data_IF_456055568949
#
_entry.id   IF_456055568949
#
_cell.length_a   1.000
_cell.length_b   1.000
_cell.length_c   1.000
_cell.angle_alpha   90.00
_cell.angle_beta   90.00
_cell.angle_gamma   90.00
#
_symmetry.space_group_name_H-M   'P 1'
#
loop_
_entity.id
_entity.type
_entity.pdbx_description
1 polymer ?
#
# COMPACT_ATOMS: atom_id res chain seq x y z
N UNK A 1 -12.56 8.78 22.69
CA UNK A 1 -12.45 7.01 22.61
C UNK A 1 -10.88 6.76 22.39
N UNK A 2 -9.89 5.97 22.96
CA UNK A 2 -8.56 5.49 22.02
C UNK A 2 -8.68 3.73 22.43
N UNK A 3 -7.78 3.18 22.02
CA UNK A 3 -7.52 1.55 21.66
C UNK A 3 -5.86 1.71 22.25
N UNK A 4 -5.58 0.46 22.42
CA UNK A 4 -4.21 0.04 22.13
C UNK A 4 -4.06 -0.86 21.42
N UNK A 5 -3.56 -0.88 20.47
CA UNK A 5 -3.29 -2.23 19.87
C UNK A 5 -1.85 -2.58 18.94
N UNK A 6 -1.67 -3.95 19.08
CA UNK A 6 -0.39 -4.54 18.13
C UNK A 6 -0.70 -4.93 17.13
N UNK A 7 0.65 -4.27 16.55
CA UNK A 7 1.06 -4.96 14.92
C UNK A 7 2.03 -4.56 14.43
N UNK A 8 3.24 -5.73 13.70
CA UNK A 8 4.44 -6.12 13.55
C UNK A 8 5.32 -5.92 14.97
N UNK A 9 4.69 -6.89 15.71
CA UNK A 9 5.43 -6.58 17.38
C UNK A 9 5.42 -5.32 18.07
N UNK A 10 5.06 -4.18 17.89
CA UNK A 10 5.14 -2.85 18.61
C UNK A 10 3.46 -2.54 18.64
N UNK A 11 3.18 -2.22 19.95
CA UNK A 11 2.25 -1.42 20.70
C UNK A 11 1.94 -0.46 20.23
N UNK A 12 1.08 0.55 19.85
CA UNK A 12 0.12 1.80 19.50
C UNK A 12 -0.50 2.05 20.38
N UNK A 13 -0.79 3.33 20.52
CA UNK A 13 -1.75 3.83 21.41
C UNK A 13 -2.74 4.69 19.92
N UNK A 14 -3.56 4.76 20.41
CA UNK A 14 -4.72 5.54 18.93
C UNK A 14 -6.06 6.18 19.59
N UNK A 15 -5.93 7.32 18.74
CA UNK A 15 -7.56 7.78 19.25
C UNK A 15 -7.90 7.74 17.28
N UNK A 16 -9.07 8.17 17.78
CA UNK A 16 -10.20 8.06 16.00
C UNK A 16 -9.20 9.51 15.25
N UNK A 17 -8.56 9.16 13.44
CA UNK A 17 -7.96 10.31 13.20
C UNK A 17 -6.55 10.73 13.23
N UNK A 18 -6.26 9.33 14.29
CA UNK A 18 -4.53 9.75 14.74
C UNK A 18 -4.00 9.05 13.19
N UNK A 19 -2.68 9.56 12.77
CA UNK A 19 -1.84 8.92 11.79
C UNK A 19 -0.55 8.52 12.67
N UNK A 20 -0.74 6.90 12.29
CA UNK A 20 0.57 6.33 12.37
C UNK A 20 1.30 5.68 11.79
N UNK A 21 2.55 5.29 12.39
CA UNK A 21 3.43 4.57 11.04
C UNK A 21 3.65 3.05 11.82
N UNK A 22 3.31 1.87 10.94
CA UNK A 22 3.86 1.02 11.41
C UNK A 22 4.50 0.25 10.37
N UNK A 23 4.90 -1.32 10.80
CA UNK A 23 5.81 -2.66 9.93
C UNK A 23 4.93 -2.15 8.28
N UNK A 24 5.24 -2.36 7.11
CA UNK A 24 5.36 -2.70 6.19
C UNK A 24 3.85 -3.61 6.24
N UNK A 25 2.61 -3.71 5.99
CA UNK A 25 1.30 -3.88 5.49
C UNK A 25 1.04 -4.71 3.81
N UNK A 26 0.52 -5.71 3.42
CA UNK A 26 0.73 -6.47 2.43
C UNK A 26 -0.45 -5.70 1.53
N UNK A 27 -1.41 -5.02 1.65
CA UNK A 27 -2.50 -4.21 1.24
C UNK A 27 -1.85 -3.14 0.67
N UNK A 28 -2.65 -2.33 -0.44
CA UNK A 28 -2.33 -1.62 -1.33
C UNK A 28 -2.59 -0.12 -1.00
N UNK A 29 -2.15 0.93 -0.99
CA UNK A 29 -2.18 1.84 -0.59
C UNK A 29 -3.67 2.80 -1.48
N UNK A 30 -4.75 3.35 -0.17
CA UNK A 30 -6.19 3.59 -0.20
C UNK A 30 -6.88 2.63 -0.12
N UNK A 31 -6.86 1.71 0.39
CA UNK A 31 -7.16 0.16 1.11
C UNK A 31 -7.31 0.76 2.45
N UNK A 32 -8.90 0.17 2.50
CA UNK A 32 -9.19 -0.03 4.14
C UNK A 32 -9.37 -1.58 4.66
N UNK A 33 -8.38 -1.24 5.57
CA UNK A 33 -7.93 -2.52 6.65
C UNK A 33 -8.19 -2.66 8.11
N UNK A 34 -8.96 -3.89 8.67
CA UNK A 34 -9.20 -3.67 10.33
C UNK A 34 -8.02 -4.70 10.90
N UNK A 35 -7.75 -3.90 11.84
CA UNK A 35 -7.37 -4.57 12.84
C UNK A 35 -7.91 -5.06 14.52
N UNK A 36 -7.35 -5.77 14.30
CA UNK A 36 -8.38 -6.99 15.14
C UNK A 36 -7.46 -7.27 16.56
N UNK A 37 -5.72 -7.01 16.78
CA UNK A 37 -5.11 -7.79 18.17
C UNK A 37 -5.13 -6.25 18.81
N UNK A 38 -6.63 -6.02 19.28
CA UNK A 38 -6.63 -5.23 20.65
C UNK A 38 -6.43 -5.30 22.07
N UNK A 39 -5.20 -5.28 22.27
CA UNK A 39 -4.85 -4.97 23.84
C UNK A 39 -5.91 -4.32 24.78
N UNK A 40 -6.44 -3.03 24.55
CA UNK A 40 -6.83 -2.19 26.05
C UNK A 40 -7.87 -1.10 24.81
N UNK A 41 -9.24 -0.96 25.33
CA UNK A 41 -9.81 0.48 24.82
C UNK A 41 -10.22 0.78 25.95
N UNK A 42 -10.42 2.09 26.17
CA UNK A 42 -10.31 3.32 26.96
C UNK A 42 -11.65 4.60 26.64
N UNK A 43 -12.79 4.70 27.09
CA UNK A 43 -13.51 5.53 27.18
C UNK A 43 -13.63 6.54 28.34
N UNK A 44 -13.78 7.58 28.05
CA UNK A 44 -13.85 8.47 28.89
C UNK A 44 -13.70 8.21 30.82
N UNK A 45 -13.42 7.47 31.06
CA UNK A 45 -13.30 6.87 32.41
C UNK A 45 -13.63 5.08 32.64
N UNK A 46 -14.24 4.60 31.38
CA UNK A 46 -14.00 2.97 31.68
C UNK A 46 -12.93 2.51 30.63
N UNK A 47 -12.08 1.65 31.25
CA UNK A 47 -11.36 0.90 30.83
C UNK A 47 -11.46 -0.40 30.39
N UNK A 48 -10.92 -1.25 29.68
CA UNK A 48 -11.44 -2.29 28.98
C UNK A 48 -10.07 -3.06 28.70
N UNK A 49 -9.58 -3.91 29.62
CA UNK A 49 -8.26 -4.68 29.08
C UNK A 49 -8.63 -6.32 28.87
N UNK A 50 -7.79 -6.53 27.51
CA UNK A 50 -7.99 -7.90 27.10
C UNK A 50 -6.79 -8.59 27.67
N UNK A 51 -7.26 -10.10 27.63
CA UNK A 51 -7.04 -11.01 28.62
C UNK A 51 -6.06 -12.23 27.28
N UNK A 52 -5.34 -11.93 26.15
CA UNK A 52 -4.30 -10.73 25.95
C UNK A 52 -5.17 -9.73 25.01
N UNK A 53 -6.12 -10.25 24.87
CA UNK A 53 -6.40 -9.37 23.36
C UNK A 53 -8.01 -9.34 23.59
N UNK A 54 -8.96 -8.14 22.98
CA UNK A 54 -10.10 -8.14 23.13
C UNK A 54 -10.89 -8.63 22.47
N UNK A 55 -11.83 -10.01 22.85
CA UNK A 55 -12.20 -10.83 21.81
C UNK A 55 -13.36 -9.52 21.08
N UNK A 56 -13.87 -9.74 19.58
CA UNK A 56 -14.47 -8.86 18.90
C UNK A 56 -14.26 -7.36 18.82
N UNK A 57 -13.15 -6.74 19.39
CA UNK A 57 -12.76 -5.69 18.96
C UNK A 57 -12.13 -5.57 17.74
N UNK A 58 -12.30 -4.20 17.18
CA UNK A 58 -11.59 -3.94 15.76
C UNK A 58 -11.10 -2.40 15.84
N UNK A 59 -10.17 -2.22 15.11
CA UNK A 59 -9.73 -0.76 14.97
C UNK A 59 -9.72 -0.71 13.07
N UNK A 60 -10.66 0.13 12.63
CA UNK A 60 -10.07 0.15 10.91
C UNK A 60 -9.67 1.18 10.60
N UNK A 61 -8.84 1.32 9.94
CA UNK A 61 -7.69 1.95 9.53
C UNK A 61 -7.87 1.85 7.95
N UNK A 62 -6.96 3.09 7.42
CA UNK A 62 -6.98 3.59 5.83
C UNK A 62 -5.50 3.96 5.33
N UNK A 63 -4.60 2.74 4.75
CA UNK A 63 -3.70 3.36 4.20
C UNK A 63 -3.60 4.50 3.44
N UNK A 64 -2.69 5.13 3.80
CA UNK A 64 -2.42 6.23 2.88
C UNK A 64 -1.35 6.55 2.17
N UNK A 65 -0.06 5.80 2.75
CA UNK A 65 1.54 5.43 1.88
C UNK A 65 2.44 4.33 2.18
N UNK A 66 2.78 3.56 1.52
CA UNK A 66 3.89 3.34 1.78
C UNK A 66 5.44 4.19 1.92
N UNK A 67 6.32 4.17 2.89
CA UNK A 67 7.30 4.55 2.45
C UNK A 67 8.62 4.14 3.38
N UNK A 68 9.84 4.29 2.91
CA UNK A 68 11.03 3.66 3.45
C UNK A 68 11.28 4.45 4.21
N UNK A 69 12.10 4.31 5.76
CA UNK A 69 12.15 4.89 6.83
C UNK A 69 13.57 5.46 6.30
N UNK A 70 14.09 6.26 7.72
CA UNK A 70 15.62 6.96 7.37
C UNK A 70 16.63 5.72 7.09
N UNK A 71 17.84 6.38 6.56
CA UNK A 71 18.56 5.31 6.09
C UNK A 71 19.71 5.14 7.44
N UNK A 72 19.65 3.88 8.24
CA UNK A 72 20.71 3.35 8.89
C UNK A 72 21.94 2.71 8.73
N UNK A 73 23.23 3.16 8.64
CA UNK A 73 24.42 3.10 8.45
C UNK A 73 24.45 1.49 9.60
N UNK A 74 25.09 0.36 9.45
CA UNK A 74 24.65 -0.82 9.95
C UNK A 74 26.67 -0.44 9.50
N UNK A 75 27.27 -0.75 10.67
CA UNK A 75 28.81 -0.88 10.77
C UNK A 75 28.90 -2.32 11.51
N UNK A 76 29.80 -3.18 10.78
CA UNK A 76 30.23 -4.24 11.48
C UNK A 76 31.48 -4.57 11.55
N UNK A 77 32.18 -4.62 12.87
CA UNK A 77 33.89 -5.03 12.68
C UNK A 77 34.07 -6.17 13.61
N UNK A 78 35.33 -6.54 13.43
CA UNK A 78 35.89 -7.84 14.31
C UNK A 78 37.24 -6.87 14.52
N UNK A 79 37.33 -7.01 15.99
CA UNK A 79 38.75 -6.71 16.63
C UNK A 79 40.02 -6.88 16.17
N UNK A 80 40.33 -7.89 16.07
CA UNK A 80 41.90 -8.51 15.64
C UNK A 80 41.73 -9.03 14.44
N UNK A 81 40.96 -9.31 13.55
CA UNK A 81 40.60 -9.79 12.21
C UNK A 81 40.50 -8.81 11.15
N UNK A 82 41.16 -7.54 11.18
CA UNK A 82 40.94 -6.69 10.09
C UNK A 82 39.82 -6.73 9.78
N UNK A 83 38.46 -7.34 9.93
CA UNK A 83 37.02 -7.53 8.98
C UNK A 83 36.39 -6.35 9.35
N UNK A 84 35.76 -5.35 8.57
CA UNK A 84 35.01 -4.41 8.51
C UNK A 84 34.05 -4.67 7.40
N UNK A 85 32.57 -4.20 7.55
CA UNK A 85 31.91 -4.60 6.75
C UNK A 85 30.46 -2.87 7.02
N UNK A 86 30.27 -2.21 6.16
CA UNK A 86 29.33 -1.36 6.26
C UNK A 86 28.44 -1.53 5.31
N UNK A 87 26.99 -1.26 5.99
CA UNK A 87 25.84 -1.61 4.96
C UNK A 87 24.71 -0.25 5.18
N UNK A 88 24.37 0.23 4.40
CA UNK A 88 23.03 1.05 4.83
C UNK A 88 21.68 0.25 4.77
N UNK A 89 20.64 0.28 5.48
CA UNK A 89 19.22 -0.20 5.73
C UNK A 89 18.41 0.72 5.75
N UNK A 90 17.30 0.87 5.12
CA UNK A 90 15.97 1.45 5.39
C UNK A 90 14.59 0.84 5.38
N UNK A 91 14.15 0.77 6.27
CA UNK A 91 13.03 0.12 6.82
C UNK A 91 12.12 0.54 6.09
N UNK A 92 11.11 -0.80 5.26
CA UNK A 92 9.68 -0.59 4.72
C UNK A 92 8.98 -0.22 5.79
N UNK A 93 8.04 0.83 5.62
CA UNK A 93 6.68 1.26 6.69
C UNK A 93 5.92 1.26 5.72
N UNK A 94 4.38 1.48 6.50
CA UNK A 94 3.05 1.97 6.37
C UNK A 94 2.52 3.05 6.89
N UNK A 95 2.18 4.29 6.49
CA UNK A 95 1.76 5.15 7.09
C UNK A 95 0.04 4.51 7.14
N UNK A 96 -0.71 4.48 8.54
CA UNK A 96 -2.16 4.75 8.37
C UNK A 96 -2.48 5.86 8.91
N UNK A 97 -4.09 6.01 8.55
CA UNK A 97 -5.03 6.77 9.65
C UNK A 97 -5.98 5.80 10.09
N UNK A 98 -6.03 6.13 10.93
CA UNK A 98 -7.61 5.47 11.80
C UNK A 98 -8.31 6.15 11.88
N UNK A 99 -9.82 5.38 11.22
CA UNK A 99 -10.84 5.69 10.72
C UNK A 99 -11.92 5.33 12.07
N UNK A 100 -11.49 4.48 12.79
CA UNK A 100 -12.93 3.99 13.95
C UNK A 100 -12.54 3.09 14.22
N UNK A 101 -12.84 3.18 15.93
CA UNK A 101 -12.41 2.47 16.82
C UNK A 101 -13.51 1.26 16.98
N UNK A 102 -13.94 0.36 17.22
CA UNK A 102 -14.92 -0.76 17.25
C UNK A 102 -14.17 -1.54 18.34
N UNK A 103 -15.13 -0.80 19.79
CA UNK A 103 -15.30 -1.96 20.59
C UNK A 103 -16.42 -3.15 20.65
N UNK A 104 -15.73 -4.20 21.36
CA UNK A 104 -16.75 -5.60 21.26
C UNK A 104 -18.37 -5.54 21.04
N UNK A 105 -19.06 -5.88 20.86
CA UNK A 105 -20.12 -5.82 20.31
C UNK A 105 -20.33 -5.15 19.50
N UNK A 106 -20.61 -3.87 18.97
CA UNK A 106 -20.40 -2.85 17.95
C UNK A 106 -20.27 -3.64 16.73
N UNK A 107 -21.32 -3.99 16.02
CA UNK A 107 -21.12 -4.29 14.62
C UNK A 107 -21.00 -2.98 13.92
N UNK A 108 -19.98 -3.51 12.69
CA UNK A 108 -19.94 -2.34 11.83
C UNK A 108 -21.32 -1.66 11.17
N UNK A 109 -21.20 -0.62 10.62
CA UNK A 109 -22.53 -0.32 9.89
C UNK A 109 -21.88 -1.20 8.28
N UNK A 110 -22.48 -2.21 8.00
CA UNK A 110 -22.86 -2.46 6.85
C UNK A 110 -22.45 -1.35 5.60
N UNK A 111 -21.65 -1.01 4.90
CA UNK A 111 -21.20 -0.82 4.16
C UNK A 111 -21.86 -0.38 2.62
N UNK A 112 -23.12 -0.40 2.36
CA UNK A 112 -23.97 -0.46 1.35
C UNK A 112 -23.48 -0.61 -0.17
N UNK A 113 -22.85 -1.80 -0.42
CA UNK A 113 -22.18 -1.87 -1.67
C UNK A 113 -23.63 -0.96 -2.64
N UNK A 114 -23.19 -0.18 -2.92
CA UNK A 114 -24.68 0.05 -3.94
C UNK A 114 -24.21 -0.86 -5.45
N UNK A 115 -25.20 -1.47 -5.48
CA UNK A 115 -25.62 -2.38 -6.71
C UNK A 115 -26.16 -1.70 -7.50
N UNK A 116 -25.21 -0.75 -8.57
CA UNK A 116 -26.04 -0.29 -9.77
C UNK A 116 -26.47 -1.57 -10.39
N UNK A 117 -28.09 -1.66 -10.63
CA UNK A 117 -28.64 -2.68 -11.41
C UNK A 117 -28.97 -1.67 -12.46
N UNK A 118 -28.17 -2.38 -13.59
CA UNK A 118 -28.88 -1.74 -14.66
C UNK A 118 -30.29 -2.69 -15.25
N UNK A 119 -31.16 -2.09 -15.35
CA UNK A 119 -32.01 -2.46 -15.52
C UNK A 119 -32.10 -2.97 -17.33
N UNK A 120 -31.67 -3.71 -17.63
CA UNK A 120 -32.23 -4.10 -19.25
C UNK A 120 -33.60 -4.08 -19.80
N UNK A 121 -34.03 -3.03 -20.48
CA UNK A 121 -34.92 -3.42 -21.42
C UNK A 121 -34.90 -3.76 -22.54
N UNK A 122 -35.08 -4.84 -23.17
CA UNK A 122 -35.56 -5.32 -24.36
C UNK A 122 -37.06 -4.88 -25.04
N UNK A 123 -37.54 -4.47 -26.01
CA UNK A 123 -37.83 -5.35 -26.90
C UNK A 123 -37.56 -5.15 -28.60
N UNK A 124 -37.88 -6.38 -29.24
CA UNK A 124 -38.22 -7.09 -30.32
C UNK A 124 -38.40 -6.06 -31.21
N UNK A 125 -37.54 -7.19 -32.12
CA UNK A 125 -38.04 -7.05 -33.64
C UNK A 125 -38.08 -6.15 -34.92
N UNK A 126 -37.16 -5.74 -36.07
CA UNK A 126 -37.25 -6.92 -37.40
C UNK A 126 -36.30 -6.79 -38.08
N UNK A 127 -36.01 -7.94 -38.82
CA UNK A 127 -35.27 -7.85 -40.05
C UNK A 127 -34.88 -6.98 -40.91
N UNK A 128 -33.58 -6.72 -41.45
CA UNK A 128 -33.02 -7.49 -42.86
C UNK A 128 -31.73 -6.82 -43.06
N UNK A 129 -31.16 -8.18 -43.77
CA UNK A 129 -30.96 -8.90 -44.63
C UNK A 129 -29.75 -7.59 -45.62
N UNK A 130 -28.61 -7.82 -45.93
CA UNK A 130 -27.84 -7.93 -46.81
C UNK A 130 -26.11 -7.36 -46.80
N UNK A 131 -25.29 -8.76 -47.01
CA UNK A 131 -24.32 -8.49 -47.86
C UNK A 131 -24.39 -8.55 -49.17
N UNK A 132 -23.18 -8.15 -49.73
CA UNK A 132 -21.70 -8.58 -49.22
C UNK A 132 -20.70 -7.75 -49.92
N UNK A 133 -18.90 -7.84 -49.98
CA UNK A 133 -18.06 -8.03 -50.55
C UNK A 133 -17.49 -6.36 -50.81
N UNK A 134 -16.27 -5.80 -50.87
CA UNK A 134 -15.26 -6.56 -51.29
C UNK A 134 -13.77 -5.54 -51.19
N UNK A 135 -12.80 -6.20 -51.15
CA UNK A 135 -11.57 -6.28 -51.23
C UNK A 135 -10.45 -4.97 -51.42
N UNK A 136 -9.35 -4.97 -50.54
CA UNK A 136 -8.00 -5.07 -51.05
C UNK A 136 -7.51 -3.49 -51.50
N UNK A 137 -6.39 -3.33 -50.86
CA UNK A 137 -5.25 -3.37 -51.51
C UNK A 137 -4.39 -2.65 -50.36
N UNK A 138 -2.92 -2.94 -49.71
CA UNK A 138 -1.60 -3.35 -50.51
C UNK A 138 -1.07 -1.44 -50.79
N UNK A 139 0.07 -1.23 -50.20
CA UNK A 139 1.40 -0.32 -50.25
C UNK A 139 2.18 0.02 -49.19
N UNK A 140 2.87 -1.10 -48.86
CA UNK A 140 4.51 -0.66 -49.29
C UNK A 140 5.23 0.59 -49.26
N UNK A 141 5.61 0.98 -48.48
CA UNK A 141 7.75 1.44 -48.66
C UNK A 141 7.77 1.96 -47.19
N UNK A 142 8.68 1.31 -46.76
CA UNK A 142 10.65 1.49 -46.97
C UNK A 142 10.94 2.85 -46.37
N UNK A 143 12.10 2.29 -45.89
CA UNK A 143 13.14 3.67 -45.55
C UNK A 143 13.91 3.70 -43.90
N UNK A 144 14.88 2.60 -43.61
CA UNK A 144 15.99 3.47 -43.28
C UNK A 144 16.87 4.22 -42.50
N UNK A 145 17.11 4.00 -41.47
CA UNK A 145 18.32 4.72 -41.21
C UNK A 145 19.00 5.24 -40.32
N UNK A 146 19.60 4.51 -39.40
CA UNK A 146 20.72 4.59 -38.78
C UNK A 146 21.69 6.02 -38.64
N UNK A 147 21.37 6.55 -37.84
CA UNK A 147 22.70 7.03 -37.05
C UNK A 147 23.02 7.18 -35.75
N UNK A 148 24.22 6.42 -35.26
CA UNK A 148 24.90 6.57 -34.31
C UNK A 148 25.62 7.51 -33.79
N UNK A 149 25.94 8.30 -32.29
CA UNK A 149 26.59 9.33 -31.87
C UNK A 149 27.72 8.93 -30.79
N UNK A 150 28.71 9.46 -31.02
CA UNK A 150 30.15 8.61 -30.72
C UNK A 150 30.29 9.37 -29.13
N UNK A 151 31.09 8.14 -28.43
CA UNK A 151 31.55 8.68 -27.14
C UNK A 151 32.50 10.18 -26.70
N UNK A 152 31.94 10.71 -25.59
CA UNK A 152 33.24 11.73 -25.86
C UNK A 152 34.12 11.25 -24.31
N UNK A 153 35.60 10.75 -24.56
CA UNK A 153 37.03 10.98 -23.47
C UNK A 153 37.02 11.90 -22.86
N UNK A 154 37.08 11.58 -21.27
CA UNK A 154 37.88 12.74 -21.00
C UNK A 154 39.06 12.70 -20.98
N UNK A 155 39.73 13.61 -20.62
CA UNK A 155 41.29 13.15 -20.63
C UNK A 155 41.11 13.82 -18.93
N UNK A 156 42.86 12.77 -18.41
CA UNK A 156 43.50 12.96 -17.58
C UNK A 156 44.04 14.48 -17.40
N UNK A 157 44.31 15.01 -16.01
CA UNK A 157 45.09 15.98 -16.21
C UNK A 157 46.22 15.58 -14.40
N UNK A 158 47.19 15.59 -14.88
CA UNK A 158 48.42 15.00 -14.18
C UNK A 158 48.93 16.50 -13.57
N UNK A 159 49.93 16.47 -12.56
CA UNK A 159 50.06 17.52 -11.92
C UNK A 159 49.57 18.49 -10.67
N UNK A 160 50.34 18.12 -9.77
CA UNK A 160 52.23 18.42 -9.49
C UNK A 160 51.92 18.21 -7.55
#
# INVERSE_FOLDING_TARGET
MYAVLKTGGKQYKVSENDVIIVERLTAESGSKISLDEILLIGDGGNTTVGTPVIEGASVAAEILEHKRGEKITVFKKKRRKNYRRTMGHRQELTVLRITDILAAGKKKPATKKTKSESQANTPEETKSRVKPQSKAEKSKSDGAEKKRAPSKKTPAKKGK
#
